data_IF_212902780661
#
_entry.id   IF_212902780661
#
_cell.length_a   1.000
_cell.length_b   1.000
_cell.length_c   1.000
_cell.angle_alpha   90.00
_cell.angle_beta   90.00
_cell.angle_gamma   90.00
#
_symmetry.space_group_name_H-M   'P 1'
#
loop_
_entity.id
_entity.type
_entity.pdbx_description
1 polymer ?
#
# COMPACT_ATOMS: atom_id res chain seq x y z
N UNK A 1 7.62 -17.06 -11.40
CA UNK A 1 8.72 -15.65 -11.46
C UNK A 1 7.85 -14.62 -10.81
N UNK A 2 8.46 -13.85 -10.01
CA UNK A 2 7.52 -12.67 -9.64
C UNK A 2 8.28 -10.87 -10.86
N UNK A 3 7.15 -10.99 -11.22
CA UNK A 3 7.42 -9.75 -12.02
C UNK A 3 8.07 -8.73 -11.36
N UNK A 4 9.45 -8.25 -11.71
CA UNK A 4 9.91 -6.90 -10.33
C UNK A 4 9.47 -5.80 -10.80
N UNK A 5 8.74 -5.26 -10.30
CA UNK A 5 8.57 -4.17 -10.67
C UNK A 5 9.35 -2.99 -9.81
N UNK A 6 9.70 -1.93 -10.63
CA UNK A 6 9.89 -0.19 -9.41
C UNK A 6 9.00 0.90 -9.38
N UNK A 7 7.78 0.65 -9.39
CA UNK A 7 7.20 1.61 -9.37
C UNK A 7 5.92 0.75 -8.95
N UNK A 8 5.13 1.42 -7.94
CA UNK A 8 3.30 1.06 -8.12
C UNK A 8 2.53 1.69 -8.96
N UNK A 9 1.85 0.81 -9.86
CA UNK A 9 1.12 0.95 -10.96
C UNK A 9 -0.48 0.91 -11.03
N UNK A 10 -1.19 1.19 -11.71
CA UNK A 10 -2.87 0.53 -12.55
C UNK A 10 -2.97 -0.86 -12.39
N UNK A 11 -1.41 -1.73 -12.26
CA UNK A 11 -1.80 -2.79 -12.39
C UNK A 11 -1.32 -3.29 -11.16
N UNK A 12 -0.81 -2.98 -10.51
CA UNK A 12 0.06 -3.47 -8.90
C UNK A 12 -0.36 -3.03 -7.77
N UNK A 13 -1.08 -2.12 -7.72
CA UNK A 13 -1.55 -1.13 -6.37
C UNK A 13 -1.96 -1.57 -5.74
N UNK A 14 -3.03 -2.82 -6.10
CA UNK A 14 -3.71 -3.47 -5.08
C UNK A 14 -2.77 -4.56 -4.21
N UNK A 15 -1.58 -4.98 -4.65
CA UNK A 15 -0.93 -6.06 -3.76
C UNK A 15 0.66 -5.18 -3.33
N UNK A 16 1.23 -4.21 -4.14
CA UNK A 16 2.32 -3.46 -4.16
C UNK A 16 2.45 -2.63 -3.18
N UNK A 17 3.44 -2.39 -2.04
CA UNK A 17 3.84 -1.25 -0.94
C UNK A 17 5.44 -1.05 -1.09
N UNK A 18 5.40 0.29 -0.48
CA UNK A 18 6.78 0.57 -0.30
C UNK A 18 6.81 0.65 1.02
N UNK A 19 8.24 0.06 1.38
CA UNK A 19 8.68 -0.52 3.16
C UNK A 19 9.98 0.52 3.05
N UNK A 20 10.09 0.86 4.30
CA UNK A 20 11.37 1.26 5.19
C UNK A 20 11.81 0.42 6.18
N UNK A 21 12.60 0.95 6.68
CA UNK A 21 12.98 -0.07 8.36
C UNK A 21 12.00 -0.39 9.39
N UNK A 22 11.02 0.93 9.19
CA UNK A 22 9.97 0.85 10.26
C UNK A 22 8.68 1.01 9.93
N UNK A 23 8.23 1.85 8.39
CA UNK A 23 7.17 2.04 7.93
C UNK A 23 7.23 1.53 6.46
N UNK A 24 5.28 1.60 6.18
CA UNK A 24 4.89 1.06 4.99
C UNK A 24 4.22 1.91 4.23
N UNK A 25 3.82 2.20 3.53
CA UNK A 25 2.92 3.13 2.18
C UNK A 25 2.02 2.04 1.47
N UNK A 26 1.31 2.40 0.89
CA UNK A 26 0.26 2.12 0.18
C UNK A 26 -0.71 2.44 -0.22
N UNK A 27 -1.86 2.03 -1.07
CA UNK A 27 -2.87 2.81 -1.64
C UNK A 27 -3.57 1.72 -1.15
N UNK A 28 -5.09 2.11 -0.73
CA UNK A 28 -6.76 1.32 -0.19
C UNK A 28 -7.61 1.91 -0.66
N UNK A 29 -8.57 1.01 -0.89
CA UNK A 29 -9.55 1.73 -1.56
C UNK A 29 -10.92 1.77 -0.25
N UNK A 30 -11.36 3.05 -0.58
CA UNK A 30 -12.78 3.43 0.25
C UNK A 30 -13.95 3.60 -0.19
N UNK A 31 -15.27 4.17 0.54
CA UNK A 31 -16.17 5.12 -0.39
C UNK A 31 -16.23 6.13 0.92
N UNK A 32 -17.02 7.06 0.01
CA UNK A 32 -17.45 8.20 1.12
C UNK A 32 -18.94 8.00 0.41
N UNK A 33 -19.36 8.26 1.00
CA UNK A 33 -21.24 8.61 1.42
C UNK A 33 -21.77 9.34 -0.26
N UNK A 34 -20.62 10.46 -0.28
CA UNK A 34 -20.86 11.42 -1.26
C UNK A 34 -20.31 11.40 -2.55
N UNK A 35 -18.91 10.62 -2.59
CA UNK A 35 -18.29 10.65 -3.74
C UNK A 35 -18.39 9.17 -4.11
N UNK A 36 -18.61 7.78 -3.79
CA UNK A 36 -18.77 6.71 -4.12
C UNK A 36 -17.57 5.67 -3.86
N UNK A 37 -16.55 6.39 -4.73
CA UNK A 37 -15.04 5.49 -4.29
C UNK A 37 -13.93 6.59 -4.20
N UNK A 38 -13.27 6.08 -3.34
CA UNK A 38 -11.59 7.01 -2.79
C UNK A 38 -10.81 6.30 -2.72
N UNK A 39 -9.56 6.78 -3.66
CA UNK A 39 -8.38 6.01 -3.30
C UNK A 39 -7.58 6.57 -1.83
N UNK A 40 -7.06 6.05 -1.02
CA UNK A 40 -6.37 6.21 -0.25
C UNK A 40 -5.25 6.08 0.05
N UNK A 41 -4.00 6.95 -0.18
CA UNK A 41 -2.17 7.09 0.07
C UNK A 41 -2.16 7.02 1.71
N UNK A 42 -1.97 5.68 2.45
CA UNK A 42 -1.72 5.69 3.66
C UNK A 42 -0.18 4.72 3.60
N UNK A 43 0.26 5.65 5.11
CA UNK A 43 1.64 5.42 5.49
C UNK A 43 1.43 4.78 7.27
N UNK A 44 1.98 4.06 7.57
CA UNK A 44 1.78 3.29 9.10
C UNK A 44 2.96 2.88 9.10
N UNK A 45 3.08 2.36 10.50
CA UNK A 45 3.86 1.60 10.85
C UNK A 45 3.98 -0.07 10.42
N UNK A 46 5.22 -0.74 10.42
CA UNK A 46 5.29 -2.09 9.68
C UNK A 46 3.55 -2.72 10.50
N UNK A 47 3.30 -3.05 11.29
CA UNK A 47 2.21 -3.85 12.08
C UNK A 47 0.89 -2.82 11.85
N UNK A 48 0.96 -2.01 11.18
CA UNK A 48 -0.64 -1.42 11.10
C UNK A 48 -1.20 -0.69 12.29
N UNK A 49 -0.67 -0.23 13.64
CA UNK A 49 -0.81 -0.33 14.98
C UNK A 49 -1.04 1.61 14.93
N UNK A 50 -0.26 2.37 14.06
CA UNK A 50 -0.24 3.94 13.87
C UNK A 50 -0.54 4.21 12.70
N UNK A 51 -1.55 4.72 12.64
CA UNK A 51 -1.33 5.70 10.91
C UNK A 51 -0.57 6.81 11.16
N UNK A 52 0.59 7.15 10.19
CA UNK A 52 1.02 8.39 9.99
C UNK A 52 0.77 9.44 9.49
N UNK A 53 0.38 9.16 8.08
CA UNK A 53 -0.03 10.27 6.99
C UNK A 53 -1.25 9.03 6.38
N UNK A 54 -2.22 9.75 5.97
CA UNK A 54 -3.44 9.40 4.84
C UNK A 54 -3.50 11.12 4.32
N UNK A 55 -3.88 10.26 2.91
CA UNK A 55 -4.45 11.34 2.03
C UNK A 55 -5.59 10.93 1.08
N UNK A 56 -6.52 11.58 0.83
CA UNK A 56 -7.53 10.50 -0.53
C UNK A 56 -7.45 11.38 -1.61
N UNK A 57 -7.82 10.58 -3.13
CA UNK A 57 -8.04 10.97 -4.05
C UNK A 57 -9.29 10.21 -4.64
N UNK A 58 -9.66 11.47 -5.49
CA UNK A 58 -11.17 10.56 -6.54
C UNK A 58 -10.43 10.07 -7.73
N UNK A 59 -9.52 10.11 -8.17
CA UNK A 59 -8.82 9.33 -9.11
C UNK A 59 -7.54 8.82 -8.53
N UNK A 60 -7.16 7.27 -9.24
CA UNK A 60 -6.49 6.83 -9.01
C UNK A 60 -5.36 7.32 -9.45
N UNK A 61 -4.67 7.45 -10.77
CA UNK A 61 -3.47 8.19 -11.28
C UNK A 61 -3.14 9.22 -10.16
N UNK A 62 -4.36 10.08 -10.03
CA UNK A 62 -3.40 10.66 -8.64
C UNK A 62 -2.71 10.30 -7.31
N UNK A 63 -3.60 9.43 -6.94
CA UNK A 63 -3.04 8.13 -6.07
C UNK A 63 -1.83 8.14 -6.04
N UNK A 64 -1.65 7.23 -7.52
CA UNK A 64 -0.50 6.72 -7.79
C UNK A 64 0.51 7.88 -7.84
N UNK A 65 0.48 9.28 -8.58
CA UNK A 65 1.50 10.54 -8.52
C UNK A 65 2.05 10.32 -7.17
N UNK A 66 0.79 10.51 -6.67
CA UNK A 66 1.68 11.05 -4.95
C UNK A 66 2.34 9.69 -4.32
N UNK A 67 1.76 9.06 -4.03
CA UNK A 67 2.56 7.33 -3.58
C UNK A 67 3.66 7.40 -4.28
N UNK A 68 4.29 7.61 -5.54
CA UNK A 68 5.34 7.33 -6.57
C UNK A 68 6.42 8.75 -6.15
N UNK A 69 5.76 9.55 -5.80
CA UNK A 69 6.35 10.98 -5.67
C UNK A 69 7.09 10.63 -4.63
N UNK A 70 6.36 10.52 -3.15
CA UNK A 70 6.65 10.37 -1.45
C UNK A 70 7.31 9.41 -0.98
N UNK A 71 7.56 8.20 -1.67
CA UNK A 71 7.87 7.22 -1.04
C UNK A 71 8.29 6.00 -2.31
N UNK A 72 8.47 6.72 -3.48
CA UNK A 72 9.16 5.94 -4.88
C UNK A 72 10.50 5.53 -4.29
N UNK A 73 11.36 6.32 -3.48
CA UNK A 73 13.06 6.05 -2.53
C UNK A 73 12.95 4.78 -2.01
N UNK A 74 11.71 4.17 -1.61
CA UNK A 74 11.57 2.95 -0.51
C UNK A 74 12.09 1.88 -1.51
N UNK A 75 12.11 0.69 -0.88
CA UNK A 75 12.12 -0.60 -1.80
C UNK A 75 10.39 -1.18 -1.68
N UNK A 76 10.35 -1.58 -3.06
CA UNK A 76 9.01 -2.15 -3.09
C UNK A 76 8.73 -3.43 -2.77
N UNK A 77 7.78 -3.70 -2.08
CA UNK A 77 7.24 -5.38 -2.22
C UNK A 77 5.65 -5.52 -2.27
N UNK A 78 6.04 -6.44 -3.41
CA UNK A 78 5.00 -7.58 -4.09
C UNK A 78 4.59 -8.61 -2.87
N UNK A 79 3.21 -8.04 -2.94
CA UNK A 79 2.82 -9.27 -1.33
C UNK A 79 1.96 -10.69 -1.84
N UNK A 80 2.19 -10.54 -3.43
CA UNK A 80 2.11 -11.77 -4.30
C UNK A 80 3.27 -12.99 -4.29
N UNK A 81 3.96 -12.16 -4.03
CA UNK A 81 5.58 -12.88 -3.99
C UNK A 81 6.08 -13.49 -2.87
N UNK A 82 5.57 -14.75 -2.66
CA UNK A 82 5.71 -15.86 -1.51
C UNK A 82 7.51 -15.86 -1.13
N UNK A 83 7.79 -15.07 -0.87
CA UNK A 83 9.33 -14.79 0.19
C UNK A 83 9.23 -15.33 1.60
N UNK A 84 9.60 -16.54 2.02
CA UNK A 84 9.18 -16.96 3.57
C UNK A 84 9.28 -16.20 4.64
N UNK A 85 9.39 -15.48 4.61
CA UNK A 85 9.00 -14.06 5.76
C UNK A 85 7.97 -13.27 6.07
N UNK A 86 7.34 -13.78 6.96
CA UNK A 86 6.06 -13.18 8.01
C UNK A 86 4.72 -13.08 7.41
N UNK A 87 4.36 -14.51 7.21
CA UNK A 87 2.57 -14.40 7.31
C UNK A 87 2.48 -14.22 8.84
N UNK A 88 1.61 -13.25 8.88
CA UNK A 88 0.50 -13.38 10.40
C UNK A 88 -0.16 -14.59 10.90
N UNK A 89 0.54 -15.24 11.47
CA UNK A 89 0.17 -16.74 11.66
C UNK A 89 -0.87 -16.75 12.77
N UNK A 90 -2.01 -15.77 12.79
CA UNK A 90 -2.30 -15.22 14.51
C UNK A 90 -4.01 -15.03 14.36
N UNK A 91 -4.49 -15.48 13.01
CA UNK A 91 -6.04 -15.18 12.99
C UNK A 91 -6.91 -17.09 13.33
N UNK A 92 -6.44 -17.31 14.73
CA UNK A 92 -7.45 -18.18 15.13
C UNK A 92 -8.74 -17.75 15.77
N UNK A 93 -9.64 -17.52 14.68
CA UNK A 93 -11.26 -17.18 14.65
C UNK A 93 -11.86 -18.55 15.81
N UNK A 94 -12.41 -18.35 17.16
CA UNK A 94 -13.22 -19.02 17.69
C UNK A 94 -14.72 -19.10 17.45
#
# INVERSE_FOLDING_TARGET
MSEQWNTITSDNWTFCQYKSLKLKAFISLGGTPDNGIVYYVTCTDLEDKKEFFQTDYQSIEKALTDINHRYGHWPLADLRATDDEGGCGSCSAH
#
